data_IF_632853297358
#
_entry.id   IF_632853297358
#
_cell.length_a   1.000
_cell.length_b   1.000
_cell.length_c   1.000
_cell.angle_alpha   90.00
_cell.angle_beta   90.00
_cell.angle_gamma   90.00
#
_symmetry.space_group_name_H-M   'P 1'
#
loop_
_entity.id
_entity.type
_entity.pdbx_description
1 polymer ?
#
# COMPACT_ATOMS: atom_id res chain seq x y z
N UNK A 1 -9.55 9.41 -31.64
CA UNK A 1 -10.46 8.68 -30.34
C UNK A 1 -9.57 9.12 -29.10
N UNK A 2 -10.92 9.28 -28.36
CA UNK A 2 -10.80 9.96 -26.99
C UNK A 2 -11.30 8.43 -25.55
N UNK A 3 -10.16 8.34 -24.99
CA UNK A 3 -10.18 7.30 -24.00
C UNK A 3 -10.16 8.07 -22.56
N UNK A 4 -11.06 7.97 -21.96
CA UNK A 4 -11.32 7.78 -20.51
C UNK A 4 -11.33 7.36 -19.33
N UNK A 5 -10.25 7.37 -18.58
CA UNK A 5 -10.15 6.24 -17.27
C UNK A 5 -10.35 7.00 -16.23
N UNK A 6 -11.18 6.02 -15.38
CA UNK A 6 -11.60 6.41 -13.87
C UNK A 6 -10.62 5.64 -13.11
N UNK A 7 -9.86 6.83 -12.47
CA UNK A 7 -9.19 6.19 -11.18
C UNK A 7 -7.72 6.63 -11.60
N UNK A 8 -7.41 7.33 -10.62
CA UNK A 8 -5.70 7.50 -10.77
C UNK A 8 -4.89 6.35 -10.21
N UNK A 9 -5.13 5.30 -9.68
CA UNK A 9 -4.53 4.76 -9.04
C UNK A 9 -3.45 3.20 -9.57
N UNK A 10 -2.68 3.18 -9.25
CA UNK A 10 -1.70 2.32 -9.82
C UNK A 10 -2.25 1.63 -11.34
N UNK A 11 -3.25 0.81 -11.19
CA UNK A 11 -4.14 0.53 -12.24
C UNK A 11 -4.53 1.31 -13.56
N UNK A 12 -5.23 2.29 -13.20
CA UNK A 12 -5.94 3.65 -13.93
C UNK A 12 -4.69 4.34 -14.81
N UNK A 13 -3.28 4.20 -13.98
CA UNK A 13 -1.81 5.33 -14.97
C UNK A 13 -1.36 4.27 -15.63
N UNK A 14 -1.03 2.89 -15.10
CA UNK A 14 -0.75 1.55 -15.79
C UNK A 14 -1.30 1.59 -17.45
N UNK A 15 -2.48 1.63 -16.86
CA UNK A 15 -3.64 0.99 -18.12
C UNK A 15 -3.33 2.38 -19.19
N UNK A 16 -3.48 3.68 -18.46
CA UNK A 16 -3.18 5.18 -19.17
C UNK A 16 -1.94 4.72 -20.32
N UNK A 17 -1.13 4.62 -19.49
CA UNK A 17 0.41 4.21 -20.12
C UNK A 17 1.06 3.17 -21.15
N UNK A 18 -0.26 2.13 -21.08
CA UNK A 18 -0.04 0.95 -21.63
C UNK A 18 -0.63 0.93 -22.99
N UNK A 19 -1.97 1.91 -23.11
CA UNK A 19 -2.72 2.23 -24.29
C UNK A 19 -1.76 3.22 -25.04
N UNK A 20 -1.35 4.09 -24.26
CA UNK A 20 -0.24 5.24 -25.15
C UNK A 20 0.21 4.40 -25.74
N UNK A 21 1.49 3.46 -25.06
CA UNK A 21 2.25 3.01 -25.39
C UNK A 21 1.92 2.19 -26.43
N UNK A 22 1.56 1.10 -27.07
CA UNK A 22 0.86 0.34 -27.59
C UNK A 22 -0.14 0.95 -28.98
N UNK A 23 -0.76 2.38 -29.29
CA UNK A 23 -1.51 2.83 -30.00
C UNK A 23 -1.53 4.44 -30.16
N UNK A 24 -1.12 4.89 -29.64
CA UNK A 24 -0.49 6.30 -30.26
C UNK A 24 0.07 6.13 -31.48
N UNK A 25 1.03 5.80 -32.08
CA UNK A 25 1.64 5.59 -33.58
C UNK A 25 0.00 5.18 -34.35
N UNK A 26 -0.82 4.05 -33.70
CA UNK A 26 -1.65 3.56 -34.77
C UNK A 26 -3.13 4.58 -34.68
N UNK A 27 -3.48 5.17 -33.38
CA UNK A 27 -4.88 5.79 -33.73
C UNK A 27 -4.09 7.35 -33.36
N UNK A 28 -4.81 7.82 -34.60
CA UNK A 28 -4.23 9.87 -34.58
C UNK A 28 -5.87 10.62 -34.88
N UNK A 29 -6.40 11.63 -33.85
CA UNK A 29 -5.69 11.84 -32.70
C UNK A 29 -5.77 10.67 -31.37
N UNK A 30 -5.05 10.57 -30.83
CA UNK A 30 -5.95 9.56 -30.05
C UNK A 30 -5.53 10.66 -28.46
N UNK A 31 -6.26 10.56 -27.49
CA UNK A 31 -6.57 11.58 -26.67
C UNK A 31 -6.81 10.63 -25.49
N UNK A 32 -6.14 10.66 -24.58
CA UNK A 32 -6.44 9.76 -23.23
C UNK A 32 -6.54 10.93 -22.21
N UNK A 33 -7.41 10.74 -21.32
CA UNK A 33 -8.12 11.54 -20.26
C UNK A 33 -8.12 10.57 -19.25
N UNK A 34 -7.53 10.77 -18.00
CA UNK A 34 -7.91 10.38 -16.57
C UNK A 34 -8.33 11.31 -15.69
N UNK A 35 -9.59 10.99 -15.38
CA UNK A 35 -10.49 11.17 -14.30
C UNK A 35 -9.75 10.78 -13.00
N UNK A 36 -9.87 11.51 -11.77
CA UNK A 36 -9.67 10.82 -10.55
C UNK A 36 -10.28 12.33 -9.41
N UNK A 37 -10.50 11.67 -8.50
CA UNK A 37 -10.89 12.62 -6.68
C UNK A 37 -10.01 13.22 -6.73
N UNK A 38 -9.01 11.77 -6.30
CA UNK A 38 -7.33 12.38 -5.75
C UNK A 38 -6.41 11.95 -6.27
N UNK A 39 -4.84 12.05 -6.45
CA UNK A 39 -4.20 11.90 -7.12
C UNK A 39 -3.07 11.39 -6.17
N UNK A 40 -1.83 10.71 -6.87
CA UNK A 40 -0.39 10.36 -5.98
C UNK A 40 0.00 11.75 -5.02
N UNK A 41 0.48 11.73 -3.92
CA UNK A 41 0.30 10.25 -2.70
C UNK A 41 -0.65 9.88 -2.05
N UNK A 42 -1.90 10.34 -2.55
CA UNK A 42 -2.88 10.12 -1.93
C UNK A 42 -4.21 9.32 -2.27
N UNK A 43 -3.53 8.29 -3.34
CA UNK A 43 -4.22 7.83 -3.40
C UNK A 43 -4.25 5.72 -2.70
N UNK A 44 -5.12 4.79 -2.44
CA UNK A 44 -5.11 3.47 -2.20
C UNK A 44 -3.70 3.47 -2.17
N UNK A 45 -3.02 2.87 -3.82
CA UNK A 45 -2.23 2.60 -4.23
C UNK A 45 -0.93 2.86 -3.53
N UNK A 46 -1.09 4.15 -3.20
CA UNK A 46 0.30 5.10 -2.48
C UNK A 46 0.64 3.80 -0.83
N UNK A 47 -0.68 4.07 -0.39
CA UNK A 47 -0.56 2.81 1.59
C UNK A 47 -1.00 1.63 0.93
N UNK A 48 -1.01 0.77 -0.34
CA UNK A 48 -1.40 -0.52 -0.31
C UNK A 48 0.24 -1.32 -0.21
N UNK A 49 0.25 -2.29 0.46
CA UNK A 49 1.34 -2.97 0.54
C UNK A 49 1.66 -4.20 -0.37
N UNK A 50 0.52 -3.82 -1.21
CA UNK A 50 0.81 -5.26 -2.10
C UNK A 50 0.43 -7.21 -1.79
N UNK A 51 -0.48 -7.32 -1.53
CA UNK A 51 -0.65 -8.55 -1.73
C UNK A 51 -0.67 -9.24 -3.10
N UNK A 52 0.50 -10.20 -3.22
CA UNK A 52 1.49 -10.65 -4.19
C UNK A 52 0.72 -11.94 -4.60
N UNK A 53 -0.22 -12.11 -5.71
CA UNK A 53 -0.70 -13.27 -6.04
C UNK A 53 -0.55 -13.50 -7.54
N UNK A 54 -0.42 -14.85 -8.59
CA UNK A 54 -0.28 -14.49 -9.66
C UNK A 54 -1.64 -13.72 -10.38
N UNK A 55 -1.53 -13.03 -11.41
CA UNK A 55 -2.71 -12.60 -12.14
C UNK A 55 -2.68 -13.47 -12.91
N UNK A 56 -4.46 -13.76 -13.15
CA UNK A 56 -5.21 -15.16 -13.52
C UNK A 56 -5.69 -16.29 -12.98
N UNK A 57 -4.86 -16.19 -11.53
CA UNK A 57 -5.52 -16.98 -10.77
C UNK A 57 -6.77 -17.19 -10.03
N UNK A 58 -7.60 -16.31 -10.66
CA UNK A 58 -9.16 -16.27 -9.86
C UNK A 58 -10.16 -16.92 -10.51
N UNK A 59 -10.69 -17.33 -10.16
CA UNK A 59 -11.85 -18.43 -10.95
C UNK A 59 -13.05 -17.24 -11.32
N UNK A 60 -13.11 -16.23 -11.23
CA UNK A 60 -13.92 -15.26 -11.48
C UNK A 60 -14.05 -15.15 -12.39
N UNK A 61 -15.25 -15.55 -13.63
CA UNK A 61 -15.75 -15.14 -15.04
C UNK A 61 -15.73 -13.78 -15.20
N UNK A 62 -14.52 -12.91 -15.79
CA UNK A 62 -14.08 -11.66 -15.82
C UNK A 62 -15.31 -11.66 -17.93
N UNK A 63 -16.27 -10.96 -17.02
CA UNK A 63 -16.91 -10.93 -19.09
C UNK A 63 -16.15 -9.33 -19.02
N UNK A 64 -15.87 -9.29 -19.56
CA UNK A 64 -14.68 -7.76 -19.53
C UNK A 64 -15.11 -6.55 -20.65
N UNK A 65 -15.92 -7.03 -21.38
CA UNK A 65 -17.35 -6.17 -21.80
C UNK A 65 -18.68 -5.91 -21.03
N UNK A 66 -18.91 -5.11 -19.96
CA UNK A 66 -20.36 -4.49 -19.91
C UNK A 66 -20.41 -3.44 -20.67
N UNK A 67 -21.97 -3.63 -21.33
CA UNK A 67 -22.09 -2.01 -22.33
C UNK A 67 -23.16 -1.59 -20.88
N UNK A 68 -22.59 -0.28 -20.89
CA UNK A 68 -23.57 -0.13 -19.25
C UNK A 68 -24.80 0.41 -19.97
N UNK A 69 -25.72 0.53 -19.14
CA UNK A 69 -27.62 0.62 -19.51
C UNK A 69 -27.37 2.35 -19.35
N UNK A 70 -28.16 3.04 -20.18
CA UNK A 70 -27.98 4.79 -20.14
C UNK A 70 -29.34 5.48 -18.86
N UNK A 71 -28.68 4.43 -17.65
CA UNK A 71 -29.72 4.78 -16.50
C UNK A 71 -29.16 5.31 -15.05
N UNK A 72 -28.52 5.94 -14.58
CA UNK A 72 -28.36 6.65 -13.17
C UNK A 72 -26.20 5.72 -13.10
N UNK A 73 -25.59 6.28 -13.17
CA UNK A 73 -24.56 6.12 -12.37
C UNK A 73 -23.17 7.26 -12.75
N UNK A 74 -23.06 7.47 -14.21
CA UNK A 74 -21.83 7.67 -14.27
C UNK A 74 -22.10 9.01 -15.77
N UNK A 75 -22.23 10.28 -14.81
CA UNK A 75 -21.74 11.42 -14.79
C UNK A 75 -20.87 11.58 -16.78
N UNK A 76 -19.98 10.36 -16.93
CA UNK A 76 -19.27 10.48 -17.95
C UNK A 76 -19.45 10.08 -19.12
N UNK A 77 -20.95 9.62 -19.24
CA UNK A 77 -21.94 9.36 -20.43
C UNK A 77 -21.55 11.14 -21.57
N UNK A 78 -21.68 12.26 -20.64
CA UNK A 78 -21.66 13.40 -21.12
C UNK A 78 -20.00 13.80 -21.54
N UNK A 79 -18.88 12.78 -21.49
CA UNK A 79 -17.53 13.17 -21.57
C UNK A 79 -17.04 13.51 -23.24
N UNK A 80 -18.30 12.76 -24.03
CA UNK A 80 -17.59 12.52 -25.20
C UNK A 80 -16.21 11.77 -25.67
N UNK A 81 -16.62 11.28 -24.77
CA UNK A 81 -15.31 9.98 -25.00
C UNK A 81 -16.27 8.65 -25.61
N UNK A 82 -15.18 7.45 -26.76
CA UNK A 82 -15.28 6.86 -27.40
C UNK A 82 -15.24 5.69 -26.46
N UNK A 83 -14.27 5.47 -25.49
CA UNK A 83 -14.49 4.33 -24.71
C UNK A 83 -14.66 4.85 -23.44
N UNK A 84 -14.89 4.50 -21.93
CA UNK A 84 -14.34 4.26 -20.72
C UNK A 84 -13.88 3.43 -20.36
N UNK A 85 -12.66 3.17 -19.64
CA UNK A 85 -12.27 2.56 -18.87
C UNK A 85 -12.24 2.77 -17.38
N UNK A 86 -13.10 1.87 -16.61
CA UNK A 86 -13.38 1.84 -15.15
C UNK A 86 -11.96 1.50 -14.39
N UNK A 87 -11.46 1.67 -13.75
CA UNK A 87 -10.38 1.70 -12.66
C UNK A 87 -10.41 2.36 -11.13
N UNK A 88 -11.59 2.36 -11.06
CA UNK A 88 -11.99 3.52 -9.39
C UNK A 88 -11.58 1.93 -8.16
N UNK A 89 -11.24 1.16 -8.41
CA UNK A 89 -11.04 0.37 -7.53
C UNK A 89 -12.36 -0.33 -6.34
N UNK A 90 -11.57 -0.25 -5.17
CA UNK A 90 -12.97 -0.59 -4.30
C UNK A 90 -13.76 0.73 -3.56
N UNK A 91 -13.68 1.46 -4.84
CA UNK A 91 -15.09 2.90 -4.59
C UNK A 91 -15.93 2.19 -6.29
N UNK A 92 -15.42 1.00 -7.11
CA UNK A 92 -16.18 0.93 -7.91
C UNK A 92 -18.04 1.16 -7.82
N UNK A 93 -18.18 0.17 -6.82
CA UNK A 93 -19.76 -0.25 -5.89
C UNK A 93 -20.70 1.45 -6.20
N UNK A 94 -19.66 2.60 -6.41
CA UNK A 94 -20.20 4.01 -6.07
C UNK A 94 -20.41 4.99 -7.18
N UNK A 95 -20.01 4.00 -8.49
CA UNK A 95 -20.50 4.01 -10.01
C UNK A 95 -21.29 3.21 -10.77
N UNK A 96 -21.30 2.09 -10.47
CA UNK A 96 -21.62 1.31 -10.61
C UNK A 96 -22.20 0.08 -9.17
N UNK A 97 -23.60 -0.53 -9.13
CA UNK A 97 -23.44 -1.51 -7.90
C UNK A 97 -22.84 -2.57 -8.32
N UNK A 98 -22.15 -2.74 -7.43
CA UNK A 98 -21.54 -4.24 -7.15
C UNK A 98 -21.28 -4.50 -5.38
N UNK A 99 -22.48 -5.64 -5.56
CA UNK A 99 -22.47 -6.47 -3.97
C UNK A 99 -21.42 -7.16 -3.99
N UNK A 100 -20.66 -7.72 -5.09
CA UNK A 100 -19.46 -8.56 -4.55
C UNK A 100 -18.49 -7.72 -3.98
N UNK A 101 -17.90 -6.93 -4.72
CA UNK A 101 -17.09 -6.02 -4.22
C UNK A 101 -16.94 -5.39 -2.77
N UNK A 102 -15.97 -6.04 -1.69
CA UNK A 102 -15.99 -5.66 -0.54
C UNK A 102 -14.48 -5.22 -0.29
N UNK A 103 -14.16 -4.11 0.77
CA UNK A 103 -13.15 -3.85 1.18
C UNK A 103 -12.27 -4.45 1.79
N UNK A 104 -11.14 -4.75 2.08
CA UNK A 104 -10.49 -5.53 2.91
C UNK A 104 -9.13 -4.50 3.38
N UNK A 105 -9.59 -4.17 4.23
CA UNK A 105 -8.15 -3.13 5.41
C UNK A 105 -7.50 -3.86 5.88
N UNK A 106 -6.38 -3.07 4.98
CA UNK A 106 -4.96 -3.44 5.69
C UNK A 106 -4.28 -2.13 6.39
N UNK A 107 -3.31 -2.47 7.44
CA UNK A 107 -2.42 -1.05 7.80
C UNK A 107 -1.24 -1.48 7.80
N UNK A 108 -0.22 -0.68 7.15
CA UNK A 108 0.94 -0.75 7.43
C UNK A 108 1.82 0.25 8.51
N UNK A 109 3.27 0.07 8.72
CA UNK A 109 4.38 0.43 9.20
C UNK A 109 5.33 1.10 8.11
N UNK A 110 5.58 1.98 7.69
CA UNK A 110 6.90 2.56 6.65
C UNK A 110 8.39 2.68 7.62
N UNK A 111 9.37 2.16 7.93
CA UNK A 111 10.07 2.32 8.28
C UNK A 111 11.77 2.41 7.51
N UNK A 112 12.51 3.39 7.63
CA UNK A 112 13.62 3.91 7.32
C UNK A 112 14.73 2.40 8.34
N UNK A 113 15.19 1.27 6.97
CA UNK A 113 15.93 -0.02 7.60
C UNK A 113 16.73 -0.28 6.51
N UNK A 114 17.94 0.31 5.74
CA UNK A 114 18.15 0.09 4.77
C UNK A 114 18.62 -1.22 4.24
N UNK A 115 19.20 -1.78 5.71
CA UNK A 115 20.24 -3.11 5.44
C UNK A 115 19.27 -3.60 4.66
N UNK A 116 17.59 -3.55 5.38
CA UNK A 116 16.72 -4.96 5.19
C UNK A 116 16.39 -5.20 3.82
N UNK A 117 17.09 -6.05 2.88
CA UNK A 117 17.64 -6.14 1.25
C UNK A 117 16.60 -7.54 0.92
N UNK A 118 16.03 -8.46 1.67
CA UNK A 118 15.00 -9.77 1.40
C UNK A 118 13.81 -9.22 2.09
N UNK A 119 12.89 -9.83 1.53
CA UNK A 119 11.17 -9.88 1.95
C UNK A 119 10.89 -10.82 2.02
N UNK A 120 10.24 -10.79 3.89
CA UNK A 120 9.52 -11.72 4.22
C UNK A 120 8.13 -11.85 4.51
N UNK A 121 7.58 -12.53 4.29
CA UNK A 121 6.40 -13.05 4.52
C UNK A 121 6.01 -14.62 4.93
N UNK A 122 5.37 -14.10 5.88
CA UNK A 122 4.89 -15.21 6.51
C UNK A 122 3.33 -15.84 6.86
N UNK A 123 2.75 -16.59 6.38
CA UNK A 123 1.17 -17.10 6.81
C UNK A 123 1.31 -17.39 8.58
N UNK A 124 0.47 -16.97 9.18
CA UNK A 124 -0.17 -17.07 10.44
C UNK A 124 1.33 -17.00 11.92
N UNK A 125 1.77 -16.04 11.84
CA UNK A 125 2.45 -15.75 13.59
C UNK A 125 1.38 -15.34 14.39
N UNK A 126 0.34 -14.53 13.92
CA UNK A 126 -0.65 -14.32 14.18
C UNK A 126 -1.76 -15.36 14.70
N UNK A 127 -2.68 -15.52 16.20
CA UNK A 127 -3.84 -16.19 16.37
C UNK A 127 -5.23 -15.23 15.10
N UNK A 128 -4.70 -14.03 14.88
CA UNK A 128 -5.81 -13.56 14.09
C UNK A 128 -6.35 -14.59 12.61
N UNK A 129 -5.36 -14.61 12.26
CA UNK A 129 -4.73 -15.37 10.67
C UNK A 129 -4.50 -14.31 9.78
N UNK A 130 -3.73 -13.18 10.21
CA UNK A 130 -3.41 -12.14 9.20
C UNK A 130 -2.21 -12.56 8.88
N UNK A 131 -1.73 -12.46 7.18
CA UNK A 131 0.02 -12.25 6.70
C UNK A 131 0.73 -11.36 7.81
N UNK A 132 2.13 -12.11 8.08
CA UNK A 132 2.96 -10.85 8.57
C UNK A 132 4.01 -10.88 7.79
N UNK A 133 4.21 -9.54 6.86
CA UNK A 133 5.48 -8.76 6.03
C UNK A 133 6.09 -7.88 6.46
N UNK A 134 7.50 -8.12 5.69
CA UNK A 134 8.42 -6.62 5.45
C UNK A 134 8.91 -7.09 4.34
N UNK A 135 8.13 -6.23 3.92
CA UNK A 135 9.31 -5.86 2.16
C UNK A 135 9.56 -4.35 1.73
N UNK A 136 10.94 -4.70 1.64
CA UNK A 136 12.02 -3.65 1.70
C UNK A 136 11.53 -2.69 0.06
N UNK A 137 11.53 -1.48 0.14
CA UNK A 137 10.82 -0.47 -1.24
C UNK A 137 12.28 -0.56 -1.43
N UNK A 138 12.30 0.87 -2.64
CA UNK A 138 13.04 1.18 -3.02
C UNK A 138 13.79 2.69 -2.26
N UNK A 139 13.26 3.46 -1.13
CA UNK A 139 13.84 4.06 -0.37
C UNK A 139 13.41 3.89 1.36
N UNK A 140 11.98 3.22 1.44
CA UNK A 140 11.37 2.54 3.00
C UNK A 140 10.88 1.18 2.54
N UNK A 141 11.31 0.24 3.98
CA UNK A 141 10.54 -0.98 4.09
C UNK A 141 9.35 -0.63 4.76
N UNK A 142 8.48 -1.28 3.73
CA UNK A 142 7.12 -1.81 4.48
C UNK A 142 6.52 -3.10 5.36
N UNK A 143 6.00 -2.52 6.44
CA UNK A 143 6.01 -3.60 7.63
C UNK A 143 4.17 -3.79 7.62
N UNK A 144 3.93 -5.16 7.48
CA UNK A 144 2.73 -5.43 7.82
C UNK A 144 2.66 -6.87 8.66
N UNK A 145 1.01 -7.41 9.16
CA UNK A 145 -0.31 -7.17 8.09
C UNK A 145 -1.49 -7.49 8.82
N UNK A 146 -2.14 -6.38 8.62
CA UNK A 146 -3.94 -6.90 8.46
C UNK A 146 -4.44 -7.11 7.52
N UNK A 147 -5.47 -7.72 7.76
CA UNK A 147 -6.71 -7.78 6.77
C UNK A 147 -7.88 -8.08 7.15
N UNK A 148 -8.65 -6.84 7.38
CA UNK A 148 -10.18 -7.03 7.45
C UNK A 148 -10.92 -6.54 6.99
N UNK A 149 -11.66 -7.70 6.36
CA UNK A 149 -13.23 -7.47 5.28
C UNK A 149 -13.67 -6.83 6.04
N UNK A 150 -14.71 -6.02 4.96
CA UNK A 150 -16.18 -5.47 5.05
C UNK A 150 -15.29 -4.31 6.00
N UNK A 151 -14.49 -4.15 6.69
CA UNK A 151 -14.06 -2.55 7.27
C UNK A 151 -13.74 -1.70 6.49
N UNK A 152 -14.13 -0.51 6.52
CA UNK A 152 -13.98 1.03 5.80
C UNK A 152 -13.39 1.78 6.69
N UNK A 153 -12.81 1.53 7.91
CA UNK A 153 -11.77 2.64 8.79
C UNK A 153 -10.63 3.04 7.87
N UNK A 154 -11.04 4.13 7.83
CA UNK A 154 -9.73 5.01 7.09
C UNK A 154 -8.24 5.44 8.19
N UNK A 155 -8.73 5.26 9.65
CA UNK A 155 -8.02 5.25 10.44
C UNK A 155 -7.35 4.93 11.10
N UNK A 156 -5.81 4.99 11.50
CA UNK A 156 -5.24 3.86 12.14
C UNK A 156 -5.52 3.64 13.46
N UNK A 157 -5.43 2.16 14.01
CA UNK A 157 -4.83 1.66 14.70
C UNK A 157 -3.96 1.40 15.92
N UNK A 158 -4.20 1.93 17.33
CA UNK A 158 -2.80 1.62 17.89
C UNK A 158 -2.56 0.22 17.78
N UNK A 159 -3.61 -0.28 18.40
CA UNK A 159 -3.72 -1.99 18.29
C UNK A 159 -3.24 -2.41 16.86
N UNK A 160 -3.59 -2.23 15.84
CA UNK A 160 -3.23 -2.89 14.95
C UNK A 160 -1.70 -2.68 14.57
N UNK A 161 -1.06 -1.67 14.93
CA UNK A 161 0.07 -1.00 15.01
C UNK A 161 0.87 -1.81 16.02
N UNK A 162 1.07 -1.91 17.21
CA UNK A 162 1.34 -2.20 17.87
C UNK A 162 1.77 -4.23 17.74
N UNK A 163 0.34 -4.34 17.27
CA UNK A 163 0.54 -6.14 16.73
C UNK A 163 1.65 -6.01 15.29
N UNK A 164 1.16 -4.92 14.53
CA UNK A 164 2.34 -5.37 13.14
C UNK A 164 3.89 -5.13 13.57
N UNK A 165 3.81 -3.87 14.34
CA UNK A 165 5.57 -3.90 15.42
C UNK A 165 5.94 -4.85 15.95
N UNK A 166 5.20 -5.34 16.93
CA UNK A 166 5.98 -6.66 17.80
C UNK A 166 5.58 -8.31 16.94
N UNK A 167 5.23 -8.28 15.80
CA UNK A 167 5.03 -9.48 15.12
C UNK A 167 6.11 -9.21 13.74
N UNK A 168 6.73 -8.14 13.41
CA UNK A 168 7.60 -7.57 12.53
C UNK A 168 8.94 -7.84 13.48
N UNK A 169 9.23 -7.35 14.44
CA UNK A 169 10.35 -7.48 15.61
C UNK A 169 10.95 -8.81 16.25
N UNK A 170 9.79 -10.05 15.39
CA UNK A 170 9.97 -11.06 16.37
C UNK A 170 10.49 -12.06 14.89
N UNK A 171 10.27 -11.44 13.73
CA UNK A 171 10.77 -11.69 12.30
C UNK A 171 11.91 -11.30 12.15
N UNK A 172 11.92 -10.09 11.84
CA UNK A 172 13.32 -9.05 12.10
C UNK A 172 14.35 -8.71 13.27
N UNK A 173 14.40 -8.89 14.24
CA UNK A 173 14.77 -8.15 15.12
C UNK A 173 15.92 -7.15 14.99
N UNK A 174 16.57 -7.19 13.52
CA UNK A 174 17.34 -6.48 13.41
C UNK A 174 16.56 -4.66 13.03
N UNK A 175 15.18 -5.22 13.51
CA UNK A 175 14.02 -3.37 13.76
C UNK A 175 13.76 -2.40 14.87
N UNK A 176 14.65 -3.67 15.69
CA UNK A 176 14.93 -2.90 17.25
C UNK A 176 16.18 -2.57 17.57
N UNK A 177 17.13 -1.67 16.66
CA UNK A 177 18.64 -1.65 16.90
C UNK A 177 18.52 0.27 17.09
N UNK A 178 19.16 0.29 18.29
CA UNK A 178 20.12 1.59 18.97
C UNK A 178 21.14 1.66 18.73
N UNK A 179 20.95 2.63 17.40
CA UNK A 179 22.34 3.19 16.56
C UNK A 179 23.17 3.96 17.64
N UNK A 180 24.49 3.63 17.95
CA UNK A 180 25.66 4.59 18.15
C UNK A 180 26.46 4.78 18.20
N UNK A 181 27.42 5.35 16.62
CA UNK A 181 28.13 5.18 16.00
C UNK A 181 27.96 7.06 15.21
N UNK A 182 29.12 6.93 14.68
CA UNK A 182 29.20 8.68 13.71
C UNK A 182 29.95 9.48 14.81
N UNK A 183 31.02 9.16 15.89
CA UNK A 183 31.60 10.36 16.66
C UNK A 183 32.76 10.75 15.78
N UNK A 184 33.13 10.49 15.10
CA UNK A 184 34.24 11.14 14.45
C UNK A 184 35.33 10.83 15.26
N UNK A 185 36.31 12.04 15.51
CA UNK A 185 37.60 12.11 16.31
C UNK A 185 36.88 12.78 17.36
N UNK A 186 35.91 12.99 18.05
CA UNK A 186 35.75 13.49 19.11
C UNK A 186 35.03 11.93 20.04
N UNK A 187 35.16 10.69 19.62
CA UNK A 187 34.56 9.71 20.33
C UNK A 187 35.16 10.05 21.97
N UNK A 188 36.37 10.13 22.06
CA UNK A 188 36.82 10.10 23.48
C UNK A 188 36.25 10.90 24.27
N UNK A 189 36.16 12.32 23.84
CA UNK A 189 35.73 13.06 24.67
C UNK A 189 34.50 12.94 24.67
N UNK A 190 33.40 11.95 23.94
CA UNK A 190 31.73 12.22 24.29
C UNK A 190 30.92 10.77 24.64
N UNK A 191 32.41 9.75 24.57
CA UNK A 191 31.42 8.72 24.41
C UNK A 191 30.48 8.05 26.03
N UNK A 192 31.23 8.57 26.83
CA UNK A 192 29.89 8.95 27.91
C UNK A 192 28.61 8.92 27.95
N UNK A 193 28.25 10.37 27.52
CA UNK A 193 27.05 10.96 27.44
C UNK A 193 26.42 9.69 26.49
N UNK A 194 27.49 9.55 25.07
CA UNK A 194 27.05 8.49 24.44
C UNK A 194 25.90 7.46 24.63
N UNK A 195 26.84 7.02 25.74
CA UNK A 195 26.70 5.99 26.30
C UNK A 195 25.15 5.56 27.06
N UNK A 196 25.23 6.88 28.20
CA UNK A 196 24.18 6.24 29.00
C UNK A 196 23.04 6.82 28.15
N UNK A 197 23.09 7.67 26.71
CA UNK A 197 21.98 7.65 26.41
C UNK A 197 21.10 6.70 25.24
N UNK A 198 21.91 5.96 25.30
CA UNK A 198 21.99 4.66 24.72
C UNK A 198 21.31 3.54 25.98
N UNK A 199 21.50 3.81 27.17
CA UNK A 199 21.48 3.15 28.52
C UNK A 199 19.58 4.13 28.54
N UNK A 200 19.63 4.82 28.29
CA UNK A 200 18.14 5.46 28.48
C UNK A 200 17.29 5.09 27.80
N UNK A 201 17.59 4.68 26.48
CA UNK A 201 16.85 4.67 25.32
C UNK A 201 16.96 3.05 25.60
N UNK A 202 17.52 2.31 25.56
CA UNK A 202 17.52 0.70 26.67
C UNK A 202 16.24 1.03 27.50
N UNK A 203 16.37 1.22 28.65
CA UNK A 203 15.32 1.13 29.78
C UNK A 203 13.96 1.85 29.66
N UNK A 204 13.87 2.49 28.45
CA UNK A 204 12.79 2.61 28.05
C UNK A 204 11.91 1.57 27.41
N UNK A 205 12.53 0.85 26.69
CA UNK A 205 12.57 -0.31 25.75
C UNK A 205 12.00 -1.63 27.03
N UNK A 206 12.98 -1.28 28.59
CA UNK A 206 12.37 -2.49 29.03
C UNK A 206 11.14 -2.22 29.58
N UNK A 207 10.78 -0.94 30.07
CA UNK A 207 9.41 -0.27 30.57
C UNK A 207 8.40 -0.99 30.02
N UNK A 208 8.74 -0.36 28.78
CA UNK A 208 7.48 -0.84 27.32
C UNK A 208 7.47 -2.11 27.48
N UNK A 209 8.53 -3.35 27.87
CA UNK A 209 8.33 -4.63 27.79
C UNK A 209 7.87 -5.00 29.39
N UNK A 210 7.44 -4.29 30.27
CA UNK A 210 7.56 -4.81 31.42
C UNK A 210 8.36 -5.62 32.10
N UNK A 211 9.63 -5.45 32.12
CA UNK A 211 10.64 -5.89 32.71
C UNK A 211 11.42 -5.15 33.72
N UNK A 212 10.82 -3.73 34.31
CA UNK A 212 11.43 -2.98 34.83
C UNK A 212 9.80 -2.59 35.27
#
# INVERSE_FOLDING_TARGET
MKVCIIGAGVIGLSTAQSIYQHFHDRVSPLTIEVYADVFTPLTTSDGAAGLWQPYGNDERNVEEIVQLPPQNGLQLADSGADVVINCSGVRSGDLQPDPELRPARGQIIKVDAPWIKHWICTPNLSSSGNLSYIIPGSHLVTVGGVYQVDNWDLQNSSVDHERIWEDACKLEPSLKVIHNYGHGGFGLTIHRGCAEEAARLFGQILEQKGKL
#
